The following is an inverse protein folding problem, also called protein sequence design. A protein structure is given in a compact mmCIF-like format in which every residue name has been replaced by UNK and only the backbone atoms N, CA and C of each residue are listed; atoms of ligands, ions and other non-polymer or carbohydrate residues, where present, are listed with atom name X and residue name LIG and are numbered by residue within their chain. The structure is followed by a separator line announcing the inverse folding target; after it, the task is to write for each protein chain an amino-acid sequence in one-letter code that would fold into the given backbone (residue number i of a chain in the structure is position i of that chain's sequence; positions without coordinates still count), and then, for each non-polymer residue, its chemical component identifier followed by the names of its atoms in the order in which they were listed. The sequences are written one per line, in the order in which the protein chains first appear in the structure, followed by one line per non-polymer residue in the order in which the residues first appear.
data_IF_052797008971
#
_entry.id   IF_052797008971
#
_cell.length_a   1.000
_cell.length_b   1.000
_cell.length_c   1.000
_cell.angle_alpha   90.00
_cell.angle_beta   90.00
_cell.angle_gamma   90.00
#
_symmetry.space_group_name_H-M   'P 1'
#
loop_
_entity.id
_entity.type
_entity.pdbx_description
1 polymer ?
#
# COMPACT_ATOMS: atom_id res chain seq x y z
N UNK A 1 -9.09 16.68 9.64
CA UNK A 1 -7.64 17.53 9.76
C UNK A 1 -6.57 16.67 10.43
N UNK A 2 -5.37 16.63 10.03
CA UNK A 2 -4.38 16.06 10.62
C UNK A 2 -3.24 16.97 11.72
N UNK A 3 -3.81 17.40 12.32
CA UNK A 3 -2.96 17.29 13.96
C UNK A 3 -3.73 17.66 14.95
N UNK A 4 -2.75 17.01 16.73
CA UNK A 4 -1.40 17.51 16.83
C UNK A 4 -0.93 16.79 17.76
N UNK A 5 0.95 16.44 17.48
CA UNK A 5 1.61 15.19 17.39
C UNK A 5 1.49 13.41 16.82
N UNK A 6 2.10 14.37 15.39
CA UNK A 6 2.10 13.07 14.23
C UNK A 6 3.08 12.77 14.24
N UNK A 7 3.22 11.36 14.92
CA UNK A 7 4.13 9.93 15.06
C UNK A 7 3.98 8.89 13.78
N UNK A 8 2.88 9.08 13.37
CA UNK A 8 2.30 7.69 12.52
C UNK A 8 3.38 7.66 11.81
N UNK A 9 4.07 6.57 11.37
CA UNK A 9 5.52 6.68 10.25
C UNK A 9 4.35 5.22 9.15
N UNK A 10 4.03 5.88 7.96
CA UNK A 10 3.25 4.84 6.82
C UNK A 10 4.50 4.58 5.84
N UNK A 11 4.71 3.24 5.32
CA UNK A 11 5.37 2.45 4.61
C UNK A 11 5.06 3.12 3.21
N UNK A 12 5.82 3.86 2.61
CA UNK A 12 5.50 3.77 1.08
C UNK A 12 6.77 3.49 0.44
N UNK A 13 6.72 3.22 -0.54
CA UNK A 13 7.67 2.73 -2.02
C UNK A 13 7.46 3.79 -3.40
N UNK A 14 8.79 3.79 -4.29
CA UNK A 14 8.87 3.49 -5.58
C UNK A 14 8.40 2.66 -6.48
N UNK A 15 7.73 2.26 -7.04
CA UNK A 15 7.38 1.11 -7.93
C UNK A 15 9.32 1.30 -8.75
N UNK A 16 9.59 -0.20 -9.09
CA UNK A 16 10.92 -0.50 -9.50
C UNK A 16 10.26 -0.70 -11.09
N UNK A 17 11.19 -0.43 -12.11
CA UNK A 17 10.62 -0.73 -13.32
C UNK A 17 10.71 -2.76 -13.31
N UNK A 18 11.70 -3.13 -12.76
CA UNK A 18 11.73 -4.37 -12.96
C UNK A 18 10.33 -5.12 -12.43
N UNK A 19 10.11 -5.06 -11.79
CA UNK A 19 9.35 -5.61 -10.42
C UNK A 19 7.60 -4.99 -11.32
N UNK A 20 7.77 -3.98 -11.78
CA UNK A 20 6.36 -3.35 -12.08
C UNK A 20 6.83 -2.65 -13.21
N UNK A 21 6.66 -3.32 -14.72
CA UNK A 21 6.66 -2.76 -16.12
C UNK A 21 5.23 -1.95 -15.83
N UNK A 22 3.77 -2.48 -15.57
CA UNK A 22 2.94 -1.27 -15.99
C UNK A 22 2.90 -0.19 -15.45
N UNK A 23 3.74 0.29 -13.79
CA UNK A 23 3.68 1.36 -13.37
C UNK A 23 4.92 1.78 -13.07
N UNK A 24 6.29 1.97 -13.59
CA UNK A 24 7.04 2.41 -12.82
C UNK A 24 7.05 3.48 -12.32
N UNK A 25 7.86 4.20 -11.39
CA UNK A 25 8.23 5.28 -10.69
C UNK A 25 6.80 5.31 -10.20
N UNK A 26 5.54 4.92 -10.25
CA UNK A 26 4.53 5.07 -9.78
C UNK A 26 4.96 5.29 -7.00
N UNK A 27 4.50 6.15 -6.92
CA UNK A 27 4.69 6.06 -5.31
C UNK A 27 3.13 4.96 -4.69
N UNK A 28 3.45 4.17 -4.19
CA UNK A 28 2.59 3.04 -3.87
C UNK A 28 3.24 2.82 -2.09
N UNK A 29 1.56 2.15 -1.61
CA UNK A 29 1.87 1.60 -0.94
C UNK A 29 2.09 0.05 -0.34
N UNK A 30 2.40 -0.49 -0.07
CA UNK A 30 2.42 -2.35 -0.17
C UNK A 30 0.99 -2.64 -0.49
N UNK A 31 0.78 -3.11 -2.13
CA UNK A 31 0.17 -3.39 -2.33
C UNK A 31 -0.09 -4.92 -3.55
N UNK A 32 -0.85 -5.73 -3.64
CA UNK A 32 -1.41 -6.49 -4.56
C UNK A 32 -2.37 -6.95 -5.29
N UNK A 33 -2.47 -7.08 -6.49
CA UNK A 33 -3.54 -7.68 -6.87
C UNK A 33 -3.86 -8.57 -6.24
N UNK A 34 -5.43 -9.46 -6.06
CA UNK A 34 -6.48 -10.09 -5.79
C UNK A 34 -6.57 -11.06 -7.08
N UNK A 35 -7.05 -12.10 -7.23
CA UNK A 35 -7.86 -13.03 -8.55
C UNK A 35 -9.16 -12.00 -8.40
N UNK A 36 -9.78 -12.01 -9.42
CA UNK A 36 -11.12 -11.51 -9.92
C UNK A 36 -12.21 -12.36 -9.52
N UNK A 37 -12.03 -13.51 -9.36
CA UNK A 37 -13.25 -14.39 -8.82
C UNK A 37 -13.32 -14.55 -7.37
N UNK A 38 -12.14 -14.31 -6.60
CA UNK A 38 -12.17 -13.58 -5.18
C UNK A 38 -12.50 -12.71 -4.54
N UNK A 39 -12.43 -11.89 -5.42
CA UNK A 39 -12.48 -10.24 -4.87
C UNK A 39 -13.82 -9.97 -5.71
N UNK A 40 -15.00 -10.36 -6.54
CA UNK A 40 -16.13 -10.61 -6.57
C UNK A 40 -17.00 -11.54 -5.30
N UNK A 41 -16.11 -12.13 -5.22
CA UNK A 41 -17.04 -13.13 -3.99
C UNK A 41 -16.92 -12.31 -2.64
N UNK A 42 -15.64 -11.08 -2.23
CA UNK A 42 -15.75 -10.23 -1.25
C UNK A 42 -16.17 -9.02 -1.43
N UNK A 43 -16.48 -8.26 -2.69
CA UNK A 43 -17.30 -7.07 -2.52
C UNK A 43 -18.43 -6.90 -3.99
N UNK A 44 -19.10 -8.23 -3.78
CA UNK A 44 -19.99 -8.18 -4.88
C UNK A 44 -18.90 -7.11 -6.14
N UNK A 45 -20.28 -7.56 -7.17
CA UNK A 45 -19.48 -7.25 -8.59
C UNK A 45 -19.54 -5.26 -8.54
N UNK A 46 -18.68 -5.04 -9.31
CA UNK A 46 -18.76 -2.94 -9.47
C UNK A 46 -18.90 -2.89 -10.96
N UNK A 47 -19.71 -1.74 -10.97
CA UNK A 47 -19.89 -0.67 -12.27
C UNK A 47 -18.28 -0.66 -12.98
N UNK A 48 -18.99 -0.37 -13.94
CA UNK A 48 -17.64 0.11 -14.87
C UNK A 48 -16.98 1.50 -14.25
N UNK A 49 -15.92 2.04 -13.68
CA UNK A 49 -15.14 2.88 -13.26
C UNK A 49 -15.54 3.31 -12.02
N UNK A 50 -16.51 2.56 -11.30
CA UNK A 50 -16.69 2.78 -10.11
C UNK A 50 -15.89 2.06 -9.49
N UNK A 51 -15.11 2.69 -8.21
CA UNK A 51 -14.15 1.97 -6.95
C UNK A 51 -14.98 1.77 -5.57
N UNK A 52 -15.17 -0.01 -5.50
CA UNK A 52 -15.62 -0.13 -3.97
C UNK A 52 -14.39 -0.27 -3.56
N UNK A 53 -14.83 0.29 -2.32
CA UNK A 53 -13.93 -0.06 -0.95
C UNK A 53 -14.68 -0.81 0.33
N UNK A 54 -13.60 -1.94 0.32
CA UNK A 54 -15.06 -3.02 1.30
C UNK A 54 -13.96 -2.30 3.03
N UNK A 55 -15.14 -3.05 3.90
CA UNK A 55 -14.90 -2.51 5.09
C UNK A 55 -13.16 -2.64 5.69
N UNK A 56 -12.78 -1.48 6.26
CA UNK A 56 -11.38 -1.75 6.97
C UNK A 56 -11.21 -2.51 7.98
N UNK A 57 -10.43 -3.37 8.28
CA UNK A 57 -9.74 -4.22 8.91
C UNK A 57 -8.44 -3.93 9.37
N UNK A 58 -8.35 -3.78 11.00
CA UNK A 58 -6.96 -3.75 11.42
C UNK A 58 -6.46 -5.04 12.06
N UNK A 59 -5.35 -4.99 12.36
CA UNK A 59 -4.54 -5.96 12.56
C UNK A 59 -3.33 -5.75 13.11
N UNK A 60 -1.72 -6.67 13.50
CA UNK A 60 -0.23 -6.21 13.91
C UNK A 60 0.06 -6.99 12.78
N UNK A 61 1.42 -6.84 12.56
CA UNK A 61 2.70 -7.68 11.91
C UNK A 61 3.63 -7.80 12.74
N UNK A 62 4.45 -8.75 12.49
CA UNK A 62 5.83 -8.97 13.04
C UNK A 62 6.08 -9.12 14.95
N UNK A 63 4.93 -9.53 15.26
CA UNK A 63 4.55 -10.20 16.32
C UNK A 63 4.12 -11.63 16.65
N UNK A 64 4.40 -12.38 17.48
CA UNK A 64 3.97 -13.40 18.17
C UNK A 64 2.42 -13.61 17.82
N UNK A 65 2.03 -14.54 16.85
CA UNK A 65 0.47 -14.68 16.58
C UNK A 65 -0.56 -13.93 15.88
N UNK A 66 0.38 -13.13 15.19
CA UNK A 66 -0.03 -11.53 14.12
C UNK A 66 -0.61 -12.42 12.73
N UNK A 67 0.02 -13.48 12.24
CA UNK A 67 -0.28 -14.43 11.25
C UNK A 67 -1.21 -15.39 11.63
N UNK A 68 -1.85 -15.70 12.80
CA UNK A 68 -3.34 -16.55 13.35
C UNK A 68 -4.32 -15.75 13.05
N UNK A 69 -4.46 -14.30 12.58
CA UNK A 69 -5.69 -13.73 12.03
C UNK A 69 -5.19 -13.24 10.42
N UNK A 70 -6.73 -13.31 9.50
CA UNK A 70 -6.80 -13.41 8.12
C UNK A 70 -5.70 -12.06 7.84
N UNK A 71 -5.87 -10.76 8.46
CA UNK A 71 -5.55 -9.98 8.14
C UNK A 71 -4.00 -10.22 8.72
N UNK A 72 -3.15 -10.12 9.57
CA UNK A 72 -2.24 -10.17 10.12
C UNK A 72 -0.88 -11.29 8.55
N UNK A 73 -1.85 -12.26 8.29
CA UNK A 73 -1.38 -13.20 7.65
C UNK A 73 -1.26 -12.24 6.01
N UNK A 74 -2.45 -11.94 5.10
CA UNK A 74 -2.29 -11.76 4.88
C UNK A 74 -0.99 -10.19 3.83
N UNK A 75 -1.33 -9.66 5.67
CA UNK A 75 0.28 -8.35 5.59
C UNK A 75 1.36 -8.89 5.64
N UNK A 76 1.86 -10.02 6.36
CA UNK A 76 2.82 -10.48 6.55
C UNK A 76 3.54 -11.40 5.19
N UNK A 77 2.47 -12.05 4.42
CA UNK A 77 2.52 -12.80 3.16
C UNK A 77 3.02 -11.30 2.41
N UNK A 78 2.50 -10.59 2.70
CA UNK A 78 2.49 -8.93 1.25
C UNK A 78 3.91 -8.32 1.55
N UNK A 79 4.14 -8.50 3.03
CA UNK A 79 5.38 -7.18 3.29
C UNK A 79 6.82 -8.74 2.95
N UNK A 80 6.77 -9.91 3.17
CA UNK A 80 7.61 -10.59 2.58
C UNK A 80 8.18 -11.22 1.03
N UNK A 81 6.95 -10.61 0.72
CA UNK A 81 6.71 -10.39 -0.90
C UNK A 81 7.23 -9.69 -1.61
N UNK A 82 7.32 -8.59 -0.77
CA UNK A 82 7.30 -7.22 -1.68
C UNK A 82 8.44 -6.62 -1.45
N UNK A 83 9.00 -6.84 0.14
CA UNK A 83 9.25 -5.48 0.98
C UNK A 83 10.93 -6.46 1.37
N UNK A 84 10.22 -7.51 2.50
CA UNK A 84 10.90 -7.87 3.41
C UNK A 84 11.49 -8.87 3.32
N UNK A 85 12.60 -9.18 4.15
CA UNK A 85 13.10 -10.77 4.48
C UNK A 85 12.15 -11.37 5.47
N UNK A 86 11.32 -12.32 5.46
CA UNK A 86 10.78 -12.78 6.66
C UNK A 86 11.47 -13.14 7.57
N UNK A 87 12.38 -13.26 7.84
CA UNK A 87 13.21 -13.52 9.07
C UNK A 87 13.38 -11.98 9.92
N UNK A 88 13.31 -10.98 9.72
CA UNK A 88 12.70 -9.60 9.80
C UNK A 88 11.53 -9.75 10.76
N UNK A 89 10.52 -10.39 10.32
CA UNK A 89 9.15 -10.43 10.97
C UNK A 89 9.29 -11.43 12.07
N UNK A 90 9.70 -12.13 11.30
CA UNK A 90 9.94 -13.67 12.50
C UNK A 90 10.60 -13.40 13.75
N UNK A 91 11.62 -12.44 14.04
CA UNK A 91 12.60 -11.53 14.36
C UNK A 91 11.67 -10.92 15.47
N UNK A 92 10.68 -10.04 15.32
CA UNK A 92 10.18 -9.10 15.52
C UNK A 92 11.09 -7.87 15.98
N UNK A 93 12.42 -7.74 14.77
CA UNK A 93 12.85 -6.59 14.69
C UNK A 93 12.10 -5.67 13.78
N UNK A 94 11.19 -5.57 13.16
CA UNK A 94 10.20 -5.14 12.15
C UNK A 94 8.54 -5.32 13.03
N UNK A 95 8.51 -4.49 13.67
CA UNK A 95 6.30 -4.98 14.07
C UNK A 95 5.87 -3.59 14.00
N UNK A 96 4.39 -3.88 13.77
CA UNK A 96 3.76 -2.74 13.58
C UNK A 96 1.87 -2.85 13.72
N UNK A 97 1.44 -1.67 13.73
CA UNK A 97 0.34 -2.17 13.24
C UNK A 97 -0.06 -1.86 11.78
N UNK A 98 -1.65 -2.68 11.45
CA UNK A 98 -1.52 -2.58 10.13
C UNK A 98 -3.43 -1.77 10.02
N UNK A 99 -3.70 -1.26 8.65
CA UNK A 99 -4.97 -1.33 8.07
C UNK A 99 -5.10 -1.70 7.00
N UNK A 100 -6.29 -2.58 6.40
CA UNK A 100 -5.71 -2.79 5.19
C UNK A 100 -7.17 -2.34 4.68
N UNK A 101 -7.53 -2.35 3.36
CA UNK A 101 -8.97 -2.27 2.17
C UNK A 101 -8.63 -2.98 0.98
N UNK A 102 -9.60 -3.32 0.75
CA UNK A 102 -9.48 -4.17 -0.68
C UNK A 102 -10.61 -2.85 -1.53
N UNK A 103 -9.61 -2.50 -2.69
CA UNK A 103 -10.32 -1.30 -3.59
C UNK A 103 -10.30 -2.20 -4.78
N UNK A 104 -11.47 -2.00 -5.42
CA UNK A 104 -12.05 -2.55 -6.65
C UNK A 104 -11.91 -1.16 -7.72
N UNK A 105 -11.47 -1.51 -8.89
CA UNK A 105 -11.96 -0.55 -9.94
C UNK A 105 -12.20 -1.35 -11.08
N UNK A 106 -13.59 -1.15 -11.27
CA UNK A 106 -13.92 -1.80 -12.56
C UNK A 106 -13.04 -1.12 -14.05
N UNK A 107 -12.93 -2.58 -15.28
CA UNK A 107 -12.52 -1.69 -16.57
C UNK A 107 -11.20 -1.41 -16.12
N UNK A 108 -10.05 -1.47 -15.36
CA UNK A 108 -8.66 -1.16 -15.29
C UNK A 108 -7.62 -1.54 -16.63
N UNK A 109 -7.84 -0.84 -17.23
CA UNK A 109 -6.51 -1.27 -18.85
C UNK A 109 -5.20 -1.63 -18.35
N UNK A 110 -4.91 -2.88 -18.50
CA UNK A 110 -3.81 -3.48 -18.66
C UNK A 110 -2.93 -3.37 -19.80
N UNK A 111 -1.49 -2.40 -19.09
CA UNK A 111 -0.64 -1.58 -20.13
C UNK A 111 0.45 -2.93 -20.31
N UNK A 112 0.30 -3.97 -19.68
CA UNK A 112 1.28 -5.37 -20.72
C UNK A 112 0.21 -6.42 -20.82
N UNK A 113 -1.13 -6.22 -20.66
CA UNK A 113 -1.81 -7.61 -21.48
C UNK A 113 -1.54 -7.55 -22.55
N UNK A 114 -1.66 -8.92 -23.22
CA UNK A 114 -1.02 -9.12 -24.80
C UNK A 114 -2.35 -8.49 -25.74
N UNK A 115 -3.50 -8.69 -25.37
CA UNK A 115 -4.46 -8.20 -26.23
C UNK A 115 -5.42 -7.07 -25.79
N UNK A 116 -5.04 -5.76 -24.93
CA UNK A 116 -6.31 -5.13 -24.48
C UNK A 116 -7.20 -5.32 -23.42
N UNK A 117 -7.01 -5.84 -22.73
CA UNK A 117 -7.84 -6.90 -21.93
C UNK A 117 -8.28 -5.92 -20.78
N UNK A 118 -9.29 -5.27 -20.88
CA UNK A 118 -10.20 -4.45 -19.42
C UNK A 118 -10.40 -5.23 -19.35
N UNK A 119 -9.27 -5.62 -17.42
CA UNK A 119 -10.02 -6.57 -16.67
C UNK A 119 -10.23 -5.71 -15.60
N UNK A 120 -11.73 -6.13 -14.42
CA UNK A 120 -12.30 -5.34 -13.28
C UNK A 120 -11.05 -5.92 -12.60
N UNK A 121 -9.91 -5.33 -11.82
CA UNK A 121 -8.71 -4.98 -11.31
C UNK A 121 -9.39 -4.66 -9.27
N UNK A 122 -8.98 -6.18 -8.56
CA UNK A 122 -9.07 -5.80 -7.06
C UNK A 122 -7.96 -5.72 -6.73
N UNK A 123 -7.56 -4.60 -6.17
CA UNK A 123 -6.27 -4.68 -5.24
C UNK A 123 -6.49 -4.42 -3.77
N UNK A 124 -5.74 -5.12 -3.05
CA UNK A 124 -4.86 -5.43 -1.75
C UNK A 124 -4.39 -4.16 -1.53
N UNK A 125 -4.69 -3.52 -0.78
CA UNK A 125 -3.94 -1.89 -0.49
C UNK A 125 -4.19 -1.96 1.03
N UNK A 126 -2.75 -2.36 1.73
CA UNK A 126 -2.36 -2.25 2.62
C UNK A 126 -1.47 -0.90 3.28
N UNK A 127 -2.24 -0.45 4.34
CA UNK A 127 -1.28 0.67 4.64
C UNK A 127 -0.79 -0.02 6.20
N UNK A 128 0.43 0.26 6.28
CA UNK A 128 1.45 -0.74 7.48
C UNK A 128 1.86 0.77 7.99
N UNK A 129 1.95 0.87 9.42
CA UNK A 129 1.69 1.71 10.31
C UNK A 129 2.96 1.12 11.18
N UNK A 130 4.38 1.59 11.02
CA UNK A 130 5.32 1.11 11.52
C UNK A 130 5.52 1.10 13.39
N UNK A 131 5.34 0.43 14.75
CA UNK A 131 5.66 0.73 15.77
C UNK A 131 7.11 1.03 16.05
N UNK A 132 7.60 0.08 15.36
CA UNK A 132 9.31 -0.12 15.85
C UNK A 132 9.64 -0.53 14.62
N UNK A 133 11.19 -0.31 13.95
CA UNK A 133 12.26 -1.26 13.11
C UNK A 133 12.42 -0.32 11.90
N UNK A 134 11.93 0.90 11.84
CA UNK A 134 11.79 1.75 10.53
C UNK A 134 13.01 1.57 9.98
N UNK A 135 14.25 1.44 10.27
CA UNK A 135 15.48 1.41 9.65
C UNK A 135 15.83 0.19 9.17
N UNK A 136 14.80 -0.62 9.61
CA UNK A 136 14.95 -2.12 9.17
C UNK A 136 14.83 -2.06 7.70
N UNK A 137 13.72 -1.33 7.35
CA UNK A 137 12.97 -1.48 5.86
C UNK A 137 13.19 -0.25 4.90
N UNK A 138 14.28 0.49 5.63
CA UNK A 138 14.76 1.36 4.18
C UNK A 138 15.79 0.68 3.35
N UNK A 139 15.35 0.52 2.07
CA UNK A 139 15.92 0.06 1.30
C UNK A 139 15.36 -0.19 -0.25
N UNK A 140 15.94 -0.59 -0.97
CA UNK A 140 15.43 -1.10 -2.78
C UNK A 140 15.18 -2.33 -2.12
N UNK A 141 13.31 -3.27 -3.24
CA UNK A 141 12.99 -4.39 -2.92
C UNK A 141 13.27 -4.80 -4.39
N UNK A 142 12.71 -6.08 -5.32
CA UNK A 142 12.60 -5.82 -6.44
C UNK A 142 11.35 -5.67 -6.67
N UNK A 143 10.23 -5.20 -6.29
CA UNK A 143 8.96 -4.77 -6.51
C UNK A 143 8.98 -2.79 -6.51
N UNK A 144 10.02 -1.97 -5.69
CA UNK A 144 10.63 -0.81 -5.54
C UNK A 144 11.88 -0.30 -5.48
N UNK A 145 11.90 0.44 -6.04
CA UNK A 145 13.23 1.29 -6.08
C UNK A 145 13.83 2.10 -5.21
N UNK A 146 12.61 2.40 -4.39
CA UNK A 146 12.84 3.10 -3.07
C UNK A 146 11.77 2.74 -2.01
N UNK A 147 12.17 2.62 -0.86
CA UNK A 147 10.77 2.71 -0.21
C UNK A 147 11.63 3.28 1.36
N UNK A 148 10.42 4.09 1.67
CA UNK A 148 10.59 5.13 2.61
C UNK A 148 9.32 4.78 3.71
N UNK A 149 9.60 5.24 5.00
CA UNK A 149 8.53 5.14 6.28
C UNK A 149 8.34 7.00 6.11
N UNK A 150 7.49 7.47 5.81
CA UNK A 150 6.54 9.01 5.93
C UNK A 150 5.73 8.98 6.62
N UNK A 151 5.68 10.45 7.16
CA UNK A 151 4.41 10.61 7.89
C UNK A 151 3.44 10.67 7.49
N UNK A 152 2.36 10.44 7.89
CA UNK A 152 0.82 9.93 7.83
C UNK A 152 0.92 11.58 7.34
N UNK A 153 0.90 12.42 7.69
CA UNK A 153 0.76 13.99 7.12
C UNK A 153 1.32 14.46 5.74
N UNK A 154 2.63 13.90 5.52
CA UNK A 154 3.21 14.12 4.62
C UNK A 154 2.70 13.29 3.49
N UNK A 155 2.31 12.42 3.19
CA UNK A 155 1.54 11.10 2.57
C UNK A 155 0.41 12.12 2.17
N UNK A 156 -0.62 12.51 2.95
CA UNK A 156 -1.79 13.26 2.79
C UNK A 156 -1.46 14.45 2.08
N UNK A 157 -0.37 15.11 2.27
CA UNK A 157 0.12 16.68 1.42
C UNK A 157 0.53 16.26 0.16
N UNK A 158 1.12 15.23 -0.12
CA UNK A 158 1.70 14.87 -1.34
C UNK A 158 0.91 14.27 -2.57
N UNK A 159 -0.40 13.28 -2.00
CA UNK A 159 -1.22 13.10 -2.71
C UNK A 159 -2.27 14.16 -2.88
N UNK A 160 -2.13 15.29 -2.33
CA UNK A 160 -3.25 16.46 -2.39
C UNK A 160 -2.33 17.96 -3.72
N UNK A 161 -1.12 17.25 -3.62
CA UNK A 161 -0.01 18.35 -4.28
C UNK A 161 -0.39 17.21 -5.66
N UNK A 162 -0.54 16.44 -5.73
CA UNK A 162 0.12 15.70 -6.59
C UNK A 162 1.30 15.70 -6.94
N UNK A 163 2.50 15.90 -5.65
CA UNK A 163 3.78 16.05 -5.90
C UNK A 163 4.50 14.97 -4.73
N UNK A 164 4.86 13.70 -5.47
CA UNK A 164 6.08 12.59 -4.83
C UNK A 164 7.43 13.45 -4.27
N UNK A 165 7.88 14.73 -4.60
CA UNK A 165 9.02 14.66 -4.16
C UNK A 165 9.09 15.24 -2.80
N UNK A 166 7.97 15.63 -2.75
CA UNK A 166 7.47 16.12 -1.17
C UNK A 166 7.80 14.02 -0.05
N UNK A 167 7.82 13.00 -0.78
CA UNK A 167 7.94 12.06 0.12
C UNK A 167 9.88 11.33 -0.30
N UNK A 168 9.88 11.65 -1.37
CA UNK A 168 11.21 11.08 -2.37
C UNK A 168 11.56 12.92 -2.68
N UNK A 169 12.51 13.24 -1.68
CA UNK A 169 13.25 14.84 -2.49
C UNK A 169 14.35 14.27 -3.26
N UNK A 170 15.19 13.19 -3.29
CA UNK A 170 16.36 12.97 -4.14
C UNK A 170 16.00 12.13 -5.33
N UNK A 171 14.89 11.89 -5.95
CA UNK A 171 14.47 11.26 -6.84
C UNK A 171 14.57 12.06 -8.19
N UNK A 172 14.48 11.77 -9.67
CA UNK A 172 13.90 12.83 -10.36
C UNK A 172 12.57 13.07 -10.14
N UNK A 173 12.39 14.54 -10.82
CA UNK A 173 10.58 14.39 -10.42
C UNK A 173 9.80 14.47 -11.87
N UNK A 174 10.45 13.47 -12.70
CA UNK A 174 9.88 13.25 -14.07
C UNK A 174 9.97 11.43 -14.14
N UNK A 175 10.48 10.91 -13.20
CA UNK A 175 10.23 9.54 -12.48
C UNK A 175 9.42 8.89 -11.53
N UNK A 176 8.78 10.31 -10.71
CA UNK A 176 8.37 9.98 -9.56
C UNK A 176 6.64 10.70 -9.62
N UNK A 177 5.67 9.86 -9.91
CA UNK A 177 3.98 10.17 -9.48
C UNK A 177 3.73 9.81 -8.81
N UNK A 178 2.62 10.24 -7.87
CA UNK A 178 2.34 10.54 -6.64
C UNK A 178 0.33 9.98 -7.28
N UNK A 179 -0.02 8.92 -7.96
CA UNK A 179 -0.98 8.81 -8.60
C UNK A 179 -1.88 6.92 -8.78
N UNK A 180 -2.46 6.99 -8.49
CA UNK A 180 -2.88 5.69 -9.02
C UNK A 180 -3.69 4.71 -7.31
N UNK A 181 -4.83 3.47 -7.86
CA UNK A 181 -5.91 3.14 -7.08
C UNK A 181 -5.33 2.90 -5.68
N UNK A 182 -3.55 2.42 -5.42
CA UNK A 182 -3.22 1.98 -4.23
C UNK A 182 -3.07 3.22 -3.51
N UNK A 183 -2.58 4.31 -3.51
CA UNK A 183 -2.19 5.77 -3.07
C UNK A 183 -3.14 6.29 -2.37
N UNK A 184 -4.59 6.50 -3.29
CA UNK A 184 -5.70 6.87 -3.16
C UNK A 184 -6.40 5.98 -2.05
N UNK A 185 -6.74 4.78 -1.91
CA UNK A 185 -7.05 3.90 -1.37
C UNK A 185 -6.45 3.80 -0.18
N UNK A 186 -5.31 4.22 0.00
CA UNK A 186 -4.36 4.09 1.99
C UNK A 186 -4.47 5.50 2.26
N UNK A 187 -4.53 6.68 1.11
CA UNK A 187 -5.00 8.04 1.32
C UNK A 187 -6.71 8.19 2.54
N UNK A 188 -7.35 7.48 1.81
CA UNK A 188 -8.96 7.31 2.24
C UNK A 188 -8.74 6.16 3.67
N UNK A 189 -7.81 5.34 3.76
CA UNK A 189 -7.82 4.72 5.20
C UNK A 189 -7.08 5.63 6.25
N UNK A 190 -6.72 6.45 5.95
CA UNK A 190 -5.92 7.97 6.80
C UNK A 190 -6.83 8.65 7.14
N UNK A 191 -7.68 8.96 6.23
CA UNK A 191 -8.76 10.11 6.12
C UNK A 191 -9.93 9.01 7.48
N UNK A 192 -10.28 7.81 7.42
CA UNK A 192 -11.07 7.78 7.91
C UNK A 192 -10.79 7.02 9.03
N UNK A 193 -9.51 6.77 9.73
CA UNK A 193 -8.65 6.72 11.14
C UNK A 193 -8.31 7.53 12.00
N UNK A 194 -9.06 9.20 11.00
CA UNK A 194 -8.88 10.51 12.06
C UNK A 194 -10.53 10.65 12.45
N UNK A 195 -11.46 9.18 12.24
CA UNK A 195 -12.76 9.44 13.65
C UNK A 195 -12.48 8.16 14.61
N UNK A 196 -11.49 7.43 14.15
CA UNK A 196 -11.46 6.15 15.16
C UNK A 196 -10.34 6.01 15.44
N UNK A 197 -9.27 6.66 16.65
CA UNK A 197 -8.35 6.07 17.41
C UNK A 197 -8.02 4.81 16.56
N UNK A 198 -6.74 4.69 16.19
CA UNK A 198 -6.50 3.43 15.47
C UNK A 198 -5.84 2.39 17.10
#
# INVERSE_FOLDING_TARGET
MVPATDPEMVLVGVRSTEGNARHPGVVSVPTMRVPLRWATQQSGGVADGETRQLKASKGTFGRPGSSSTEVGYALEALLTKKIVDGTLLDKGDVHGRCAFRLAMRGQVDDPTGTEDEIEDTLMLTILAICDSGVDALRSQSHSYSQLEWVRSSDLLKAWRQRDGQLLFPESNPLEVCIRGLCIESAVRLLGAAGTVSL
#
